data_IF_109918720844
#
_entry.id   IF_109918720844
#
_cell.length_a   1.000
_cell.length_b   1.000
_cell.length_c   1.000
_cell.angle_alpha   90.00
_cell.angle_beta   90.00
_cell.angle_gamma   90.00
#
_symmetry.space_group_name_H-M   'P 1'
#
loop_
_entity.id
_entity.type
_entity.pdbx_description
1 polymer ?
#
# COMPACT_ATOMS: atom_id res chain seq x y z
N UNK A 1 -9.78 -29.66 -1.29
CA UNK A 1 -10.44 -28.89 -0.90
C UNK A 1 -12.07 -29.91 0.29
N UNK A 2 -13.09 -30.39 -1.01
CA UNK A 2 -13.97 -31.41 -0.34
C UNK A 2 -13.80 -32.26 0.53
N UNK A 3 -12.14 -33.42 0.25
CA UNK A 3 -11.41 -34.36 1.07
C UNK A 3 -11.32 -33.78 2.74
N UNK A 4 -11.11 -32.17 2.80
CA UNK A 4 -10.47 -31.66 3.57
C UNK A 4 -12.18 -31.08 4.66
N UNK A 5 -13.55 -31.07 4.21
CA UNK A 5 -14.22 -30.03 4.53
C UNK A 5 -14.72 -28.76 4.26
N UNK A 6 -13.42 -28.59 3.55
CA UNK A 6 -13.70 -26.95 2.96
C UNK A 6 -14.21 -26.74 2.17
N UNK A 7 -15.32 -25.44 2.54
CA UNK A 7 -16.23 -24.68 1.39
C UNK A 7 -15.78 -23.82 1.28
N UNK A 8 -16.17 -23.16 -0.41
CA UNK A 8 -15.54 -21.83 -0.90
C UNK A 8 -17.15 -20.77 -0.75
N UNK A 9 -16.95 -19.85 -0.54
CA UNK A 9 -18.27 -18.58 -0.77
C UNK A 9 -18.37 -17.98 -2.56
N UNK A 10 -19.22 -18.54 -3.14
CA UNK A 10 -19.24 -18.65 -4.20
C UNK A 10 -19.18 -16.83 -4.65
N UNK A 11 -19.70 -16.02 -3.57
CA UNK A 11 -19.84 -14.65 -3.67
C UNK A 11 -18.38 -13.98 -3.53
N UNK A 12 -17.74 -14.67 -2.91
CA UNK A 12 -16.17 -13.64 -3.08
C UNK A 12 -15.48 -14.81 -3.66
N UNK A 13 -15.74 -15.23 -4.76
CA UNK A 13 -14.98 -16.15 -5.19
C UNK A 13 -14.62 -15.80 -6.68
N UNK A 14 -13.71 -15.83 -7.92
CA UNK A 14 -13.53 -14.82 -9.19
C UNK A 14 -13.06 -16.02 -10.11
N UNK A 15 -13.71 -16.58 -10.87
CA UNK A 15 -13.27 -18.14 -11.87
C UNK A 15 -13.00 -17.31 -13.24
N UNK A 16 -11.65 -18.05 -13.96
CA UNK A 16 -12.35 -17.61 -15.78
C UNK A 16 -11.54 -16.59 -16.11
N UNK A 17 -11.43 -15.22 -15.30
CA UNK A 17 -10.94 -14.26 -15.39
C UNK A 17 -9.52 -13.73 -16.00
N UNK A 18 -9.26 -12.88 -16.83
CA UNK A 18 -8.16 -12.37 -17.76
C UNK A 18 -7.54 -11.81 -16.64
N UNK A 19 -7.97 -10.92 -15.62
CA UNK A 19 -7.74 -9.98 -14.13
C UNK A 19 -8.64 -10.35 -13.15
N UNK A 20 -7.73 -9.93 -12.09
CA UNK A 20 -8.19 -9.81 -10.94
C UNK A 20 -7.84 -9.71 -10.12
N UNK A 21 -8.61 -9.11 -8.66
CA UNK A 21 -7.94 -8.59 -7.67
C UNK A 21 -7.21 -9.65 -6.58
N UNK A 22 -6.47 -9.59 -5.96
CA UNK A 22 -5.76 -11.21 -5.07
C UNK A 22 -5.16 -9.97 -4.11
N UNK A 23 -5.07 -10.62 -2.95
CA UNK A 23 -4.35 -10.02 -1.68
C UNK A 23 -4.12 -8.26 -1.53
N UNK A 24 -5.52 -7.63 -2.28
CA UNK A 24 -4.87 -6.28 -2.79
C UNK A 24 -4.25 -5.23 -3.65
N UNK A 25 -3.59 -6.64 -4.34
CA UNK A 25 -3.06 -5.96 -5.88
C UNK A 25 -3.70 -6.72 -7.04
N UNK A 26 -3.77 -6.20 -7.84
CA UNK A 26 -4.12 -6.45 -9.44
C UNK A 26 -3.18 -7.52 -10.05
N UNK A 27 -3.76 -8.64 -10.25
CA UNK A 27 -2.92 -9.63 -11.05
C UNK A 27 -3.54 -10.05 -12.50
N UNK A 28 -2.40 -9.97 -13.12
CA UNK A 28 -3.01 -10.26 -15.13
C UNK A 28 -2.23 -11.40 -15.81
N UNK A 29 -1.80 -11.65 -16.81
CA UNK A 29 -1.62 -12.20 -17.54
C UNK A 29 0.05 -11.32 -17.65
N UNK A 30 0.12 -10.17 -17.67
CA UNK A 30 1.50 -9.81 -17.51
C UNK A 30 2.26 -10.03 -16.08
N UNK A 31 1.20 -9.90 -15.08
CA UNK A 31 2.27 -10.03 -14.14
C UNK A 31 1.12 -9.58 -12.61
N UNK A 32 1.95 -9.37 -11.67
CA UNK A 32 1.33 -8.56 -10.54
C UNK A 32 1.17 -7.26 -10.69
N UNK A 33 0.33 -6.26 -10.82
CA UNK A 33 0.19 -4.57 -11.24
C UNK A 33 -0.30 -4.42 -9.64
N UNK A 34 -0.15 -2.82 -9.39
CA UNK A 34 -0.38 -2.40 -8.28
C UNK A 34 -1.83 -2.06 -8.07
N UNK A 35 -2.36 -1.97 -7.57
CA UNK A 35 -3.87 -1.45 -7.18
C UNK A 35 -4.15 0.00 -7.17
N UNK A 36 -4.84 0.45 -8.39
CA UNK A 36 -5.10 1.95 -8.41
C UNK A 36 -5.76 2.45 -7.24
N UNK A 37 -7.15 1.43 -6.64
CA UNK A 37 -7.57 2.53 -5.51
C UNK A 37 -6.64 2.30 -4.28
N UNK A 38 -5.95 2.05 -4.48
CA UNK A 38 -5.03 2.11 -3.11
C UNK A 38 -4.15 3.40 -3.45
N UNK A 39 -3.20 3.40 -4.71
CA UNK A 39 -2.98 4.53 -5.03
C UNK A 39 -3.23 5.63 -5.29
N UNK A 40 -4.42 5.75 -5.80
CA UNK A 40 -5.85 7.07 -5.40
C UNK A 40 -5.90 7.35 -3.82
N UNK A 41 -6.03 6.55 -3.39
CA UNK A 41 -6.22 6.54 -1.72
C UNK A 41 -5.31 7.09 -0.71
N UNK A 42 -3.93 7.01 -1.40
CA UNK A 42 -2.82 7.33 -0.51
C UNK A 42 -2.55 9.13 -1.48
N UNK A 43 -2.48 9.03 -2.43
CA UNK A 43 -2.96 10.45 -3.54
C UNK A 43 -3.79 11.56 -2.75
N UNK A 44 -5.08 10.97 -1.84
CA UNK A 44 -5.69 11.79 -1.12
C UNK A 44 -5.73 11.95 -0.21
N UNK A 45 -4.41 11.59 0.69
CA UNK A 45 -4.29 11.60 1.96
C UNK A 45 -4.00 13.27 2.53
N UNK A 46 -4.38 14.18 2.95
CA UNK A 46 -3.78 14.90 3.23
C UNK A 46 -2.86 15.28 4.18
N UNK A 47 -1.47 16.05 4.54
CA UNK A 47 -0.09 16.43 4.74
C UNK A 47 -0.49 16.10 6.35
N UNK A 48 0.46 14.30 6.58
CA UNK A 48 0.46 14.04 7.72
C UNK A 48 0.31 14.95 8.59
N UNK A 49 0.04 15.37 9.96
CA UNK A 49 0.17 16.26 11.16
C UNK A 49 0.65 15.18 12.62
N UNK A 50 0.54 14.13 12.66
CA UNK A 50 0.95 13.63 14.09
C UNK A 50 1.72 12.40 12.90
N UNK A 51 2.79 11.98 14.51
CA UNK A 51 3.49 10.79 13.81
C UNK A 51 2.85 9.34 13.83
N UNK A 52 1.41 9.10 14.17
CA UNK A 52 0.68 8.27 13.91
C UNK A 52 0.21 8.38 12.60
N UNK A 53 -0.01 9.66 11.87
CA UNK A 53 -0.16 9.53 10.22
C UNK A 53 1.01 8.97 9.69
N UNK A 54 2.08 9.89 9.98
CA UNK A 54 3.32 9.58 9.09
C UNK A 54 3.27 8.00 9.19
N UNK A 55 3.16 7.43 10.64
CA UNK A 55 3.67 5.98 10.33
C UNK A 55 2.53 5.14 9.16
N UNK A 56 1.40 5.51 9.20
CA UNK A 56 0.21 4.51 8.37
C UNK A 56 0.70 5.14 7.17
N UNK A 57 1.24 6.06 6.84
CA UNK A 57 1.02 6.64 5.27
C UNK A 57 2.17 5.80 4.96
N UNK A 58 3.16 5.98 5.61
CA UNK A 58 4.78 4.86 5.57
C UNK A 58 4.14 3.26 5.34
N UNK A 59 3.79 3.07 6.30
CA UNK A 59 3.39 1.57 5.87
C UNK A 59 2.45 1.30 4.51
N UNK A 60 1.39 2.45 4.54
CA UNK A 60 0.83 1.76 3.34
C UNK A 60 2.17 2.89 2.10
N UNK A 61 2.64 2.95 1.73
CA UNK A 61 4.19 3.64 1.08
C UNK A 61 4.56 1.87 0.73
N UNK A 62 5.30 1.74 1.86
CA UNK A 62 5.55 0.33 2.11
C UNK A 62 4.92 -0.84 1.57
N UNK A 63 3.93 -1.27 1.15
CA UNK A 63 3.03 -2.01 0.56
C UNK A 63 2.86 -1.72 -1.14
N UNK A 64 3.59 -0.84 -1.45
CA UNK A 64 3.40 0.23 -2.80
C UNK A 64 4.77 0.13 -3.51
N UNK A 65 5.97 -0.32 -2.23
CA UNK A 65 7.29 -0.11 -2.40
C UNK A 65 8.02 -1.09 -3.72
N UNK A 66 7.24 -2.14 -3.97
CA UNK A 66 7.76 -2.67 -5.32
C UNK A 66 7.59 -2.26 -6.65
N UNK A 67 6.98 -1.09 -6.61
CA UNK A 67 6.24 -0.52 -7.48
C UNK A 67 6.79 1.26 -8.13
N UNK A 68 7.30 1.34 -6.89
CA UNK A 68 7.95 2.62 -7.27
C UNK A 68 9.69 2.53 -6.91
N UNK A 69 9.91 3.18 -8.45
CA UNK A 69 11.36 3.25 -8.64
C UNK A 69 12.46 4.29 -7.19
N UNK A 70 12.95 3.29 -6.67
CA UNK A 70 13.97 4.31 -6.17
C UNK A 70 13.09 4.49 -4.28
N UNK A 71 12.14 3.62 -4.34
CA UNK A 71 11.35 3.81 -2.88
C UNK A 71 12.14 4.12 -1.72
N UNK A 72 13.20 3.64 -2.01
CA UNK A 72 13.97 3.49 -0.28
C UNK A 72 14.17 5.19 -0.40
N UNK A 73 14.77 5.60 -0.94
CA UNK A 73 15.55 7.19 -1.51
C UNK A 73 14.35 8.15 -0.81
N UNK A 74 13.42 7.85 -1.58
CA UNK A 74 12.12 8.28 -1.12
C UNK A 74 11.34 8.28 0.54
N UNK A 75 11.39 7.15 0.77
CA UNK A 75 10.98 7.10 2.15
C UNK A 75 12.09 7.43 3.10
N UNK A 76 12.85 7.96 2.97
CA UNK A 76 14.39 8.64 3.93
C UNK A 76 13.70 9.63 4.31
N UNK A 77 12.96 10.74 3.71
CA UNK A 77 12.46 11.85 4.27
C UNK A 77 11.18 10.88 5.08
N UNK A 78 10.18 10.68 5.09
CA UNK A 78 9.52 10.06 6.06
C UNK A 78 10.16 9.29 7.50
N UNK A 79 11.23 8.38 7.23
CA UNK A 79 11.71 8.47 8.28
C UNK A 79 12.99 9.10 9.03
N UNK A 80 13.33 10.26 8.46
CA UNK A 80 13.81 11.12 9.13
C UNK A 80 13.10 11.99 10.04
N UNK A 81 11.81 12.23 9.84
CA UNK A 81 10.28 12.87 10.22
C UNK A 81 10.10 11.66 11.65
N UNK A 82 10.19 10.85 11.13
CA UNK A 82 9.86 9.88 12.67
C UNK A 82 10.99 9.16 13.75
N UNK A 83 12.40 9.88 12.93
CA UNK A 83 13.25 9.74 13.96
C UNK A 83 13.56 10.33 15.04
N UNK A 84 12.80 12.01 14.78
CA UNK A 84 12.81 13.25 15.78
C UNK A 84 11.30 13.09 16.57
N UNK A 85 11.44 12.18 17.43
CA UNK A 85 9.90 11.76 18.07
C UNK A 85 9.54 13.13 19.58
N UNK A 86 10.13 13.94 19.53
CA UNK A 86 10.46 14.90 20.53
C UNK A 86 10.10 16.05 19.93
N UNK A 87 10.13 16.32 18.43
CA UNK A 87 9.93 17.67 17.31
C UNK A 87 9.46 16.99 15.94
N UNK A 88 8.43 16.58 16.39
CA UNK A 88 7.89 16.01 14.99
C UNK A 88 7.38 17.29 14.22
N UNK A 89 8.22 17.44 13.16
CA UNK A 89 7.95 18.77 11.88
C UNK A 89 7.70 17.82 10.23
N UNK A 90 6.51 18.28 9.92
CA UNK A 90 6.21 18.08 8.63
C UNK A 90 7.04 19.11 8.06
N UNK A 91 8.31 19.27 6.99
CA UNK A 91 8.85 20.21 5.75
C UNK A 91 8.02 19.95 5.03
N UNK A 92 8.12 21.04 4.02
CA UNK A 92 8.04 20.59 2.53
C UNK A 92 8.82 20.01 1.86
N UNK A 93 9.96 19.52 2.06
CA UNK A 93 10.75 18.23 1.77
C UNK A 93 9.73 16.96 2.30
N UNK A 94 8.90 16.78 2.96
CA UNK A 94 8.52 15.78 2.89
C UNK A 94 6.84 15.49 1.86
N UNK A 95 6.34 16.53 1.80
CA UNK A 95 5.38 17.06 0.66
C UNK A 95 5.82 15.97 -0.75
#
# INVERSE_FOLDING_TARGET
>A
MQTYGMKLKPSKCTFGVRDGKFLGYMVSERGIEANLEKIEAISRIQSPRTLKEVQKLTGQIASLSRFISRSADRSLLFFKSLGKAKEFKWTEECE
#
